data_IF_274629661922
#
_entry.id   IF_274629661922
#
_cell.length_a   1.000
_cell.length_b   1.000
_cell.length_c   1.000
_cell.angle_alpha   90.00
_cell.angle_beta   90.00
_cell.angle_gamma   90.00
#
_symmetry.space_group_name_H-M   'P 1'
#
loop_
_entity.id
_entity.type
_entity.pdbx_description
1 polymer ?
#
# COMPACT_ATOMS: atom_id res chain seq x y z
N UNK A 1 -4.21 -17.97 -12.27
CA UNK A 1 -3.66 -16.06 -12.67
C UNK A 1 -2.82 -16.98 -13.36
N UNK A 2 -2.62 -16.37 -14.47
CA UNK A 2 -1.18 -16.44 -15.43
C UNK A 2 0.08 -15.80 -15.44
N UNK A 3 1.37 -16.10 -15.73
CA UNK A 3 2.53 -15.59 -14.77
C UNK A 3 2.83 -14.21 -15.35
N UNK A 4 2.07 -14.02 -16.87
CA UNK A 4 2.19 -12.50 -17.25
C UNK A 4 1.05 -11.57 -16.37
N UNK A 5 -0.10 -12.05 -16.06
CA UNK A 5 -1.18 -11.11 -15.33
C UNK A 5 -0.11 -9.51 -14.29
N UNK A 6 -0.41 -8.77 -14.65
CA UNK A 6 -0.68 -7.62 -13.90
C UNK A 6 -0.36 -7.76 -12.37
N UNK A 7 0.07 -7.60 -11.66
CA UNK A 7 0.53 -7.62 -10.34
C UNK A 7 1.06 -6.41 -9.80
N UNK A 8 -0.04 -5.82 -8.82
CA UNK A 8 0.36 -4.42 -8.05
C UNK A 8 0.57 -5.22 -6.55
N UNK A 9 1.95 -4.96 -5.93
CA UNK A 9 1.92 -5.03 -4.59
C UNK A 9 1.38 -3.79 -3.76
N UNK A 10 1.31 -3.61 -2.95
CA UNK A 10 1.57 -2.47 -1.95
C UNK A 10 1.43 -2.47 -0.41
N UNK A 11 1.91 -2.13 0.10
CA UNK A 11 1.73 -1.76 1.83
C UNK A 11 1.42 -0.25 2.62
N UNK A 12 1.94 -0.18 3.63
CA UNK A 12 1.90 1.31 4.05
C UNK A 12 2.71 2.66 3.35
N UNK A 13 4.29 1.73 3.58
CA UNK A 13 5.07 2.60 2.76
C UNK A 13 6.42 2.05 1.58
N UNK A 14 5.72 0.80 1.30
CA UNK A 14 5.89 0.12 0.07
C UNK A 14 7.22 -1.07 0.86
N UNK A 15 7.69 -1.05 1.78
CA UNK A 15 9.29 -1.96 2.64
C UNK A 15 8.54 -3.30 2.63
N UNK A 16 7.28 -3.59 2.58
CA UNK A 16 6.74 -5.52 2.79
C UNK A 16 6.21 -5.67 1.00
N UNK A 17 5.73 -4.91 0.84
CA UNK A 17 5.14 -4.93 -0.42
C UNK A 17 5.89 -5.21 -1.91
N UNK A 18 7.42 -4.65 -1.26
CA UNK A 18 9.01 -4.89 -1.76
C UNK A 18 9.21 -6.65 -1.95
N UNK A 19 8.89 -6.73 -0.77
CA UNK A 19 9.51 -8.30 -0.36
C UNK A 19 8.44 -9.21 -0.90
N UNK A 20 7.28 -8.87 -1.06
CA UNK A 20 6.55 -10.14 -1.43
C UNK A 20 6.33 -9.82 -2.89
N UNK A 21 7.12 -8.65 -3.92
CA UNK A 21 7.33 -8.45 -4.86
C UNK A 21 8.35 -9.46 -5.44
N UNK A 22 9.51 -9.28 -5.27
CA UNK A 22 10.95 -10.57 -5.11
C UNK A 22 10.25 -11.80 -5.34
N UNK A 23 9.41 -11.86 -4.08
CA UNK A 23 8.86 -13.71 -3.93
C UNK A 23 7.46 -14.19 -5.34
N UNK A 24 7.20 -12.79 -5.65
CA UNK A 24 6.40 -13.27 -7.18
C UNK A 24 7.52 -13.71 -8.29
N UNK A 25 8.28 -12.87 -8.41
CA UNK A 25 8.96 -12.39 -9.31
C UNK A 25 10.35 -13.70 -9.07
N UNK A 26 10.30 -14.71 -8.37
CA UNK A 26 11.03 -15.96 -7.95
C UNK A 26 10.40 -17.16 -8.13
N UNK A 27 8.88 -16.55 -7.80
CA UNK A 27 8.06 -17.88 -8.38
C UNK A 27 7.98 -17.86 -9.86
N UNK A 28 8.30 -17.12 -10.14
CA UNK A 28 7.83 -16.56 -11.77
C UNK A 28 6.53 -15.65 -12.73
N UNK A 29 6.58 -14.78 -11.90
CA UNK A 29 5.89 -14.28 -11.90
C UNK A 29 6.21 -13.00 -13.12
N UNK A 30 6.01 -12.54 -14.16
CA UNK A 30 6.88 -11.44 -15.13
C UNK A 30 6.52 -9.94 -15.29
N UNK A 31 5.07 -10.14 -14.38
CA UNK A 31 4.55 -8.35 -14.20
C UNK A 31 3.85 -8.14 -13.00
N UNK A 32 4.98 -7.85 -12.29
CA UNK A 32 5.41 -7.61 -10.89
C UNK A 32 5.59 -6.08 -10.69
N UNK A 33 4.37 -4.98 -10.74
CA UNK A 33 5.16 -3.87 -9.97
C UNK A 33 4.64 -3.49 -8.40
N UNK A 34 5.80 -3.08 -7.81
CA UNK A 34 5.43 -2.45 -6.00
C UNK A 34 4.47 -0.63 -5.99
N UNK A 35 3.86 -0.53 -6.06
CA UNK A 35 3.31 0.88 -5.82
C UNK A 35 3.73 2.00 -5.17
N UNK A 36 4.75 2.78 -6.15
CA UNK A 36 5.36 3.82 -5.67
C UNK A 36 4.63 4.46 -4.29
N UNK A 37 5.82 4.59 -2.92
CA UNK A 37 4.95 5.17 -1.87
C UNK A 37 4.08 4.41 -1.05
N UNK A 38 3.11 3.61 -1.61
CA UNK A 38 2.10 2.70 -0.91
C UNK A 38 1.04 3.58 -0.57
N UNK A 39 -0.41 2.82 -0.15
CA UNK A 39 -1.07 3.65 0.64
C UNK A 39 -0.99 4.93 0.99
N UNK A 40 -0.05 5.45 1.68
CA UNK A 40 0.27 6.61 2.34
C UNK A 40 0.77 8.05 1.04
N UNK A 41 1.39 7.67 0.00
CA UNK A 41 1.40 8.07 -0.94
C UNK A 41 0.39 8.25 -1.96
N UNK A 42 -0.01 7.45 -2.03
CA UNK A 42 -2.12 7.11 -2.88
C UNK A 42 -2.72 7.71 -2.05
N UNK A 43 -2.71 7.98 -0.68
CA UNK A 43 -3.71 9.05 -0.01
C UNK A 43 -3.02 10.41 0.09
N UNK A 44 -2.17 10.45 -0.08
CA UNK A 44 -1.28 11.77 0.06
C UNK A 44 -1.45 12.65 -1.65
N UNK A 45 -1.90 12.08 -2.72
CA UNK A 45 -2.12 12.38 -3.64
C UNK A 45 -3.93 12.84 -4.03
N UNK A 46 -5.01 12.45 -2.97
CA UNK A 46 -5.91 12.47 -2.44
C UNK A 46 -7.10 11.64 -3.38
N UNK A 47 -6.61 10.56 -4.02
CA UNK A 47 -7.17 8.93 -4.56
C UNK A 47 -8.00 8.62 -3.31
N UNK A 48 -9.02 7.79 -3.81
CA UNK A 48 -9.86 7.01 -2.68
C UNK A 48 -9.48 6.10 -2.22
N UNK A 49 -9.66 5.83 -0.89
CA UNK A 49 -9.11 4.61 -0.22
C UNK A 49 -11.06 4.08 0.61
N UNK A 50 -11.38 2.85 0.62
CA UNK A 50 -12.81 2.40 0.68
C UNK A 50 -12.91 1.47 1.76
N UNK A 51 -12.94 1.99 3.03
CA UNK A 51 -13.69 1.33 3.95
C UNK A 51 -14.28 -0.07 4.01
N UNK A 52 -14.27 -0.89 4.60
CA UNK A 52 -15.23 -2.44 4.58
C UNK A 52 -16.58 -2.25 4.70
N UNK A 53 -17.05 -1.32 4.79
CA UNK A 53 -18.79 -1.01 4.52
C UNK A 53 -18.82 -0.02 3.05
N UNK A 54 -17.69 0.14 2.21
CA UNK A 54 -17.79 0.49 1.15
C UNK A 54 -17.76 2.00 0.75
N UNK A 55 -17.37 2.75 2.03
CA UNK A 55 -17.78 4.28 2.25
C UNK A 55 -16.29 4.73 2.21
N UNK A 56 -16.12 6.02 1.41
CA UNK A 56 -14.98 6.95 1.00
C UNK A 56 -14.50 6.79 3.14
N UNK A 57 -13.24 6.83 2.92
CA UNK A 57 -11.90 6.89 4.34
C UNK A 57 -10.80 7.47 4.04
N UNK A 58 -10.83 8.67 4.36
CA UNK A 58 -9.58 9.24 5.20
C UNK A 58 -8.08 8.15 6.11
N UNK A 59 -9.54 7.22 6.98
CA UNK A 59 -8.52 6.33 7.80
C UNK A 59 -7.49 4.87 7.08
N UNK A 60 -6.24 5.13 7.83
CA UNK A 60 -5.34 4.10 7.22
C UNK A 60 -4.63 3.69 8.67
N UNK A 61 -4.68 2.38 8.89
CA UNK A 61 -4.06 1.57 10.27
C UNK A 61 -2.46 1.85 9.84
N UNK A 62 -1.75 2.16 11.06
CA UNK A 62 -0.54 2.63 10.98
C UNK A 62 0.15 1.09 11.90
N UNK A 63 1.20 0.87 11.35
CA UNK A 63 2.15 -0.50 11.48
C UNK A 63 1.87 -0.31 13.31
N UNK A 64 3.27 0.69 14.14
CA UNK A 64 3.33 1.31 15.56
C UNK A 64 3.16 2.70 15.60
N UNK A 65 3.04 2.79 16.51
CA UNK A 65 2.67 4.21 16.97
C UNK A 65 4.00 4.78 17.08
N UNK A 66 5.27 4.01 17.52
CA UNK A 66 5.97 4.78 17.71
C UNK A 66 7.03 5.57 16.42
N UNK A 67 6.63 4.48 15.17
CA UNK A 67 7.18 5.36 14.42
C UNK A 67 6.70 6.48 13.73
N UNK A 68 5.50 6.81 14.16
CA UNK A 68 5.02 8.63 13.77
C UNK A 68 4.64 8.35 12.26
N UNK A 69 4.06 7.77 11.72
CA UNK A 69 3.54 7.81 10.45
C UNK A 69 2.84 9.02 10.06
N UNK A 70 2.25 8.90 11.09
CA UNK A 70 0.67 10.36 11.24
C UNK A 70 1.87 11.91 10.17
N UNK A 71 3.55 11.99 10.41
CA UNK A 71 4.32 12.90 10.07
C UNK A 71 3.99 13.21 8.47
N UNK A 72 4.02 11.66 8.00
CA UNK A 72 4.02 11.49 6.84
C UNK A 72 2.59 11.26 5.96
N UNK A 73 1.74 11.70 6.71
CA UNK A 73 0.25 11.58 6.61
C UNK A 73 -0.40 13.79 5.85
N UNK A 74 -0.68 13.52 4.57
CA UNK A 74 -1.31 14.82 4.30
C UNK A 74 -2.56 15.17 4.56
N UNK A 75 -3.44 13.72 4.12
CA UNK A 75 -4.83 13.68 4.17
C UNK A 75 -5.38 12.79 4.82
N UNK A 76 -4.51 11.67 5.32
CA UNK A 76 -5.26 10.15 5.44
C UNK A 76 -4.89 10.54 7.24
N UNK A 77 -6.07 10.16 8.20
CA UNK A 77 -5.59 9.55 9.55
C UNK A 77 -5.15 8.73 9.69
N UNK A 78 -3.53 8.27 10.42
CA UNK A 78 -3.60 7.58 10.88
C UNK A 78 -3.34 6.88 12.34
N UNK A 79 -4.59 5.71 12.21
CA UNK A 79 -5.01 5.46 13.09
C UNK A 79 -4.46 3.88 13.58
N UNK A 80 -4.41 3.28 15.11
CA UNK A 80 -3.97 1.99 15.37
C UNK A 80 -4.85 1.38 16.10
#
# INVERSE_FOLDING_TARGET
MSKDAKIVTYCLIGKRSEKIGEKLQDAGYTNVHNLHGSMLSWMNEGNPVIDSRGKQTVKIHGFKKELGFEKYSKVGEVVY
#
